data_IF_170204626134
#
_entry.id   IF_170204626134
#
_cell.length_a   1.000
_cell.length_b   1.000
_cell.length_c   1.000
_cell.angle_alpha   90.00
_cell.angle_beta   90.00
_cell.angle_gamma   90.00
#
_symmetry.space_group_name_H-M   'P 1'
#
loop_
_entity.id
_entity.type
_entity.pdbx_description
1 polymer ?
#
# COMPACT_ATOMS: atom_id res chain seq x y z
N UNK A 1 -1.23 9.48 0.37
CA UNK A 1 -0.63 7.99 0.62
C UNK A 1 -1.97 7.43 1.62
N UNK A 2 -2.40 8.21 2.55
CA UNK A 2 -3.77 7.26 3.38
C UNK A 2 -5.09 7.06 2.41
N UNK A 3 -5.79 8.03 1.85
CA UNK A 3 -6.60 7.58 1.21
C UNK A 3 -6.30 6.34 -0.23
N UNK A 4 -4.93 6.67 -0.64
CA UNK A 4 -4.73 5.28 -1.32
C UNK A 4 -4.65 4.32 -0.84
N UNK A 5 -3.88 4.16 -0.05
CA UNK A 5 -3.84 2.73 0.46
C UNK A 5 -5.16 2.40 1.50
N UNK A 6 -5.97 3.41 1.26
CA UNK A 6 -7.16 3.00 1.95
C UNK A 6 -7.73 2.44 0.56
N UNK A 7 -7.57 3.03 -0.39
CA UNK A 7 -7.99 2.37 -1.52
C UNK A 7 -7.75 1.03 -2.01
N UNK A 8 -6.43 0.59 -1.71
CA UNK A 8 -5.78 -0.47 -2.06
C UNK A 8 -6.45 -1.60 -1.06
N UNK A 9 -6.32 -1.27 0.40
CA UNK A 9 -7.07 -2.00 1.39
C UNK A 9 -8.35 -2.59 1.17
N UNK A 10 -9.30 -1.51 0.62
CA UNK A 10 -10.67 -1.77 -0.06
C UNK A 10 -10.51 -3.10 -0.85
N UNK A 11 -9.37 -3.07 -1.89
CA UNK A 11 -9.34 -4.54 -3.26
C UNK A 11 -9.02 -5.43 -2.51
N UNK A 12 -7.88 -5.89 -1.61
CA UNK A 12 -7.69 -6.55 -0.58
C UNK A 12 -9.00 -6.99 -0.16
N UNK A 13 -9.62 -6.49 1.03
CA UNK A 13 -10.74 -7.10 1.46
C UNK A 13 -12.04 -7.68 -0.01
N UNK A 14 -11.56 -7.03 -1.02
CA UNK A 14 -13.19 -7.40 -2.14
C UNK A 14 -12.21 -9.23 -2.45
N UNK A 15 -10.86 -9.01 -2.40
CA UNK A 15 -10.30 -10.20 -3.29
C UNK A 15 -10.25 -11.30 -2.27
N UNK A 16 -10.41 -11.40 -1.10
CA UNK A 16 -10.38 -11.58 0.16
C UNK A 16 -12.83 -12.50 0.44
N UNK A 17 -12.99 -11.62 -0.17
CA UNK A 17 -14.90 -11.55 0.07
C UNK A 17 -15.10 -11.33 1.09
N UNK A 18 -14.14 -10.53 2.06
CA UNK A 18 -14.84 -9.74 3.06
C UNK A 18 -15.73 -8.71 2.86
N UNK A 19 -16.73 -8.43 3.80
CA UNK A 19 -17.93 -6.76 3.91
C UNK A 19 -17.24 -5.71 4.70
N UNK A 20 -15.90 -6.12 5.32
CA UNK A 20 -15.11 -5.09 6.14
C UNK A 20 -13.89 -5.15 6.23
N UNK A 21 -12.94 -4.26 6.12
CA UNK A 21 -12.03 -3.73 6.25
C UNK A 21 -11.77 -3.96 7.65
N UNK A 22 -10.41 -4.53 7.94
CA UNK A 22 -9.42 -4.70 9.09
C UNK A 22 -8.01 -4.49 8.67
N UNK A 23 -6.87 -4.97 9.89
CA UNK A 23 -5.79 -4.21 9.64
C UNK A 23 -5.10 -5.26 8.64
N UNK A 24 -5.38 -6.67 8.31
CA UNK A 24 -4.28 -7.23 7.71
C UNK A 24 -4.89 -7.07 6.61
N UNK A 25 -5.95 -6.46 5.73
CA UNK A 25 -5.89 -5.48 4.62
C UNK A 25 -4.83 -4.23 4.33
N UNK A 26 -4.89 -4.07 5.12
CA UNK A 26 -4.23 -2.17 5.29
C UNK A 26 -2.84 -2.89 5.05
N UNK A 27 -2.14 -4.12 5.81
CA UNK A 27 -0.78 -4.89 6.32
C UNK A 27 -0.53 -5.39 4.62
N UNK A 28 -1.77 -6.23 3.94
CA UNK A 28 -1.43 -6.81 2.22
C UNK A 28 -1.06 -5.42 1.46
N UNK A 29 -2.32 -4.22 1.56
CA UNK A 29 -1.78 -3.30 1.17
C UNK A 29 -0.63 -2.57 0.74
N UNK A 30 0.18 -2.41 2.14
CA UNK A 30 1.29 -1.81 2.30
C UNK A 30 2.38 -2.58 2.12
N UNK A 31 2.21 -3.76 1.82
CA UNK A 31 3.49 -4.93 1.77
C UNK A 31 3.40 -4.78 0.04
N UNK A 32 2.25 -4.57 -0.57
CA UNK A 32 1.97 -4.41 -2.22
C UNK A 32 2.87 -3.57 -2.86
N UNK A 33 2.71 -2.26 -1.90
CA UNK A 33 3.50 -0.94 -2.68
C UNK A 33 5.19 -1.03 -1.69
N UNK A 34 5.25 -1.47 -0.77
CA UNK A 34 6.84 -1.25 0.15
C UNK A 34 7.78 -2.58 -0.16
N UNK A 35 7.26 -3.76 -0.79
CA UNK A 35 8.11 -4.94 -0.77
C UNK A 35 8.94 -4.86 0.72
N UNK A 36 8.43 -4.90 2.36
CA UNK A 36 8.73 -4.70 3.08
C UNK A 36 8.47 -6.13 3.89
N UNK A 37 9.64 -6.20 4.56
CA UNK A 37 9.49 -7.58 5.28
C UNK A 37 8.09 -7.36 6.19
N UNK A 38 7.64 -8.41 6.81
CA UNK A 38 6.30 -8.25 8.06
C UNK A 38 6.20 -7.26 9.14
N UNK A 39 7.73 -7.50 9.53
CA UNK A 39 8.26 -7.01 10.74
C UNK A 39 8.19 -5.13 10.73
N UNK A 40 8.65 -4.72 9.25
CA UNK A 40 8.56 -3.23 8.92
C UNK A 40 7.11 -3.14 8.26
N UNK A 41 5.87 -3.87 8.71
CA UNK A 41 4.97 -3.30 8.20
C UNK A 41 4.16 -2.33 9.30
N UNK A 42 3.22 -1.43 9.30
CA UNK A 42 3.07 -0.86 10.94
C UNK A 42 1.83 -1.30 11.13
N UNK A 43 0.95 -1.86 10.77
CA UNK A 43 -0.20 -2.31 10.73
C UNK A 43 -0.30 -3.91 11.42
N UNK A 44 0.93 -4.61 11.25
CA UNK A 44 1.05 -5.91 11.92
C UNK A 44 2.30 -5.81 12.51
N UNK A 45 2.90 -5.14 13.07
CA UNK A 45 4.48 -5.30 13.63
C UNK A 45 4.21 -4.44 15.26
N UNK A 46 4.68 -4.86 15.99
CA UNK A 46 4.86 -4.50 17.56
C UNK A 46 5.78 -3.15 17.58
N UNK A 47 6.82 -3.21 17.04
CA UNK A 47 7.46 -1.99 16.92
C UNK A 47 6.81 -1.01 16.12
N UNK A 48 5.55 -0.90 15.55
CA UNK A 48 5.36 0.35 13.98
C UNK A 48 6.13 1.61 14.63
N UNK A 49 5.66 2.04 16.26
CA UNK A 49 6.15 3.86 16.58
C UNK A 49 7.73 3.54 15.44
N UNK A 50 8.36 2.78 15.53
CA UNK A 50 9.96 3.03 15.28
C UNK A 50 9.44 2.82 13.30
N UNK A 51 8.25 2.73 12.81
CA UNK A 51 8.63 2.74 11.46
C UNK A 51 8.41 4.27 10.72
N UNK A 52 9.69 4.15 9.94
CA UNK A 52 9.23 5.22 8.97
C UNK A 52 8.60 5.13 7.81
N UNK A 53 7.49 5.73 7.58
CA UNK A 53 6.30 5.49 6.87
C UNK A 53 6.29 6.27 5.90
N UNK A 54 7.07 7.89 6.05
CA UNK A 54 7.61 8.67 4.99
C UNK A 54 8.17 8.21 4.00
N UNK A 55 9.28 7.37 4.08
CA UNK A 55 9.96 6.84 2.98
C UNK A 55 9.03 6.17 1.82
N UNK A 56 7.45 5.67 2.32
CA UNK A 56 6.83 5.20 1.29
C UNK A 56 6.17 6.13 0.60
N UNK A 57 5.96 6.90 1.65
CA UNK A 57 5.41 8.35 0.41
C UNK A 57 5.83 8.68 -0.23
N UNK A 58 7.24 9.14 -0.12
CA UNK A 58 8.54 9.70 -1.27
C UNK A 58 8.44 8.55 -2.65
N UNK A 59 8.45 7.49 -2.44
CA UNK A 59 8.45 6.47 -3.50
C UNK A 59 7.20 6.66 -4.56
N UNK A 60 6.47 6.52 -3.63
CA UNK A 60 4.84 6.74 -4.73
C UNK A 60 4.56 7.62 -5.11
N UNK A 61 5.34 9.05 -4.75
CA UNK A 61 5.06 10.91 -5.19
C UNK A 61 6.60 10.46 -6.40
N UNK A 62 7.03 9.96 -6.28
CA UNK A 62 8.38 9.57 -7.54
C UNK A 62 7.69 8.74 -8.66
N UNK A 63 6.74 7.64 -8.32
CA UNK A 63 6.55 6.67 -9.57
C UNK A 63 4.94 7.20 -10.39
N UNK A 64 4.35 8.56 -9.49
CA UNK A 64 3.25 9.11 -10.04
C UNK A 64 3.60 10.33 -11.20
N UNK A 65 5.15 10.53 -10.60
CA UNK A 65 5.53 11.70 -11.55
C UNK A 65 5.98 10.78 -12.93
N UNK A 66 6.18 9.61 -13.15
CA UNK A 66 6.47 9.00 -14.68
C UNK A 66 5.67 9.18 -15.48
N UNK A 67 5.37 10.01 -16.56
CA UNK A 67 4.26 9.93 -17.02
C UNK A 67 4.09 8.40 -17.58
N UNK A 68 3.05 7.93 -17.19
CA UNK A 68 2.41 6.82 -18.15
C UNK A 68 2.31 7.11 -19.58
N UNK A 69 3.30 6.03 -20.47
CA UNK A 69 3.84 6.51 -21.59
C UNK A 69 2.19 5.66 -22.28
N UNK A 70 1.10 6.11 -22.55
CA UNK A 70 -0.07 6.33 -23.25
C UNK A 70 0.73 5.37 -24.66
N UNK A 71 0.60 3.83 -24.42
CA UNK A 71 0.96 2.92 -26.09
C UNK A 71 -0.69 3.74 -27.05
N UNK A 72 0.16 3.77 -27.66
CA UNK A 72 -1.06 4.25 -28.63
C UNK A 72 -1.18 2.44 -29.57
N UNK A 73 -2.65 2.04 -29.32
CA UNK A 73 -3.01 1.51 -30.00
C UNK A 73 -3.10 1.54 -31.81
N UNK A 74 -2.14 1.11 -32.84
CA UNK A 74 -2.61 0.89 -34.11
C UNK A 74 -3.16 -0.08 -34.20
#
# INVERSE_FOLDING_TARGET
MAIELTIEAIGEAKLDHEAVINLDHFAAAYYGRMSCDEDLNPFISEYWRGIDTTRAMDRWIEEQKKPRKRVRRK
#
